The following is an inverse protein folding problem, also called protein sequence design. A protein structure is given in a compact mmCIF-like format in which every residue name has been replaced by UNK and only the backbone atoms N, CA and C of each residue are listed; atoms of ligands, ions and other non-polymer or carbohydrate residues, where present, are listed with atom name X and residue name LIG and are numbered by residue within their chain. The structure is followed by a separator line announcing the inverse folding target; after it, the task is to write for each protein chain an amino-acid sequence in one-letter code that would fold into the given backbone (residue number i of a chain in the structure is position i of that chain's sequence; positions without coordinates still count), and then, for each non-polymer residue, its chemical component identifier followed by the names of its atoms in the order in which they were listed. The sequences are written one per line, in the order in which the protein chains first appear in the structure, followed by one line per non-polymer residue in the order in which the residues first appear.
data_IF_864351345603
#
_entry.id   IF_864351345603
#
_cell.length_a   1.000
_cell.length_b   1.000
_cell.length_c   1.000
_cell.angle_alpha   90.00
_cell.angle_beta   90.00
_cell.angle_gamma   90.00
#
_symmetry.space_group_name_H-M   'P 1'
#
loop_
_entity.id
_entity.type
_entity.pdbx_description
1 polymer ?
#
# COMPACT_ATOMS: atom_id res chain seq x y z
N UNK A 1 -8.20 -13.54 -13.89
CA UNK A 1 -7.60 -12.22 -12.84
C UNK A 1 -8.00 -11.68 -12.19
N UNK A 2 -9.29 -11.61 -12.17
CA UNK A 2 -10.13 -10.87 -10.65
C UNK A 2 -9.61 -11.97 -9.72
N UNK A 3 -10.09 -13.70 -9.71
CA UNK A 3 -9.40 -14.46 -8.74
C UNK A 3 -8.24 -13.83 -8.35
N UNK A 4 -6.73 -14.21 -8.82
CA UNK A 4 -5.80 -13.85 -7.90
C UNK A 4 -5.49 -12.55 -7.51
N UNK A 5 -5.99 -11.57 -8.21
CA UNK A 5 -6.33 -10.20 -7.11
C UNK A 5 -6.81 -10.44 -5.77
N UNK A 6 -7.82 -10.95 -5.98
CA UNK A 6 -8.92 -11.39 -5.20
C UNK A 6 -8.47 -12.58 -3.84
N UNK A 7 -7.46 -13.50 -4.02
CA UNK A 7 -6.15 -14.00 -3.36
C UNK A 7 -5.42 -12.64 -2.70
N UNK A 8 -4.83 -12.19 -3.62
CA UNK A 8 -3.34 -11.24 -2.78
C UNK A 8 -4.07 -10.15 -2.24
N UNK A 9 -5.24 -9.65 -2.20
CA UNK A 9 -6.04 -8.15 -2.16
C UNK A 9 -5.56 -8.11 -0.47
N UNK A 10 -5.30 -9.48 0.34
CA UNK A 10 -5.43 -9.25 1.69
C UNK A 10 -3.94 -9.28 2.14
N UNK A 11 -3.00 -10.05 1.53
CA UNK A 11 -1.72 -9.71 1.16
C UNK A 11 -1.22 -8.12 0.99
N UNK A 12 -1.49 -8.11 -0.22
CA UNK A 12 -1.70 -6.15 -0.05
C UNK A 12 -2.23 -5.61 0.73
N UNK A 13 -3.43 -5.35 1.20
CA UNK A 13 -3.52 -4.98 2.19
C UNK A 13 -2.91 -4.62 3.71
N UNK A 14 -2.23 -5.85 4.19
CA UNK A 14 -1.52 -5.87 5.43
C UNK A 14 -0.39 -5.16 4.96
N UNK A 15 0.46 -5.72 3.90
CA UNK A 15 1.80 -4.63 3.61
C UNK A 15 1.06 -3.09 3.91
N UNK A 16 0.46 -2.67 3.40
CA UNK A 16 -0.29 -1.25 3.30
C UNK A 16 0.03 -0.50 4.52
N UNK A 17 -1.08 -1.28 5.55
CA UNK A 17 -0.66 -1.42 6.95
C UNK A 17 0.82 -0.88 7.67
N UNK A 18 1.49 -2.32 7.51
CA UNK A 18 2.84 -2.42 7.22
C UNK A 18 3.59 -1.35 7.09
N UNK A 19 3.30 -0.70 6.10
CA UNK A 19 4.11 0.22 5.27
C UNK A 19 3.97 1.38 5.64
N UNK A 20 2.31 2.05 6.19
CA UNK A 20 1.99 3.05 6.82
C UNK A 20 2.86 3.22 8.70
N UNK A 21 2.63 1.81 9.44
CA UNK A 21 3.25 1.96 10.57
C UNK A 21 5.29 1.83 10.09
N UNK A 22 5.87 2.03 9.74
CA UNK A 22 6.90 1.41 8.89
C UNK A 22 7.43 3.19 8.81
N UNK A 23 6.78 3.83 8.41
CA UNK A 23 6.64 5.14 8.24
C UNK A 23 6.56 6.27 8.83
N UNK A 24 5.24 5.46 10.20
CA UNK A 24 4.89 6.16 11.33
C UNK A 24 6.15 6.44 12.12
N UNK A 25 7.09 5.21 12.13
CA UNK A 25 8.29 5.40 13.14
C UNK A 25 9.28 6.35 12.81
N UNK A 26 9.28 7.09 11.53
CA UNK A 26 10.47 7.46 11.15
C UNK A 26 9.46 9.36 10.76
N UNK A 27 8.27 9.53 10.65
CA UNK A 27 8.01 10.48 10.25
C UNK A 27 6.54 10.81 11.17
N UNK A 28 6.64 12.28 11.93
CA UNK A 28 5.00 12.10 12.65
C UNK A 28 3.74 12.18 11.85
N UNK A 29 2.85 11.75 12.20
CA UNK A 29 1.32 11.83 11.44
C UNK A 29 1.11 13.33 11.30
N UNK A 30 1.35 14.53 11.54
CA UNK A 30 0.48 15.54 11.41
C UNK A 30 0.12 15.80 10.19
N UNK A 31 0.69 14.90 9.16
CA UNK A 31 -0.12 15.51 7.53
C UNK A 31 -0.60 13.89 7.16
N UNK A 32 -1.21 14.58 6.11
CA UNK A 32 -2.02 13.41 5.38
C UNK A 32 -0.99 11.96 4.72
N UNK A 33 -1.15 11.03 4.43
CA UNK A 33 -0.50 9.95 3.75
C UNK A 33 -0.19 10.39 2.26
N UNK A 34 1.41 10.43 1.99
CA UNK A 34 1.52 11.19 0.88
C UNK A 34 1.29 10.65 -0.78
N UNK A 35 0.09 10.93 -0.90
CA UNK A 35 -0.79 10.39 -2.45
C UNK A 35 0.67 10.64 -3.63
N UNK A 36 2.39 10.33 -3.40
CA UNK A 36 2.82 11.28 -4.41
C UNK A 36 3.15 9.61 -5.62
N UNK A 37 3.28 10.52 -6.49
CA UNK A 37 4.26 9.70 -7.92
C UNK A 37 5.30 8.27 -7.24
N UNK A 38 6.25 9.64 -6.13
CA UNK A 38 7.43 8.38 -5.20
C UNK A 38 6.46 7.06 -4.50
N UNK A 39 5.31 7.36 -3.45
CA UNK A 39 4.68 6.53 -2.85
C UNK A 39 3.98 5.31 -4.15
N UNK A 40 3.38 5.30 -4.84
CA UNK A 40 3.35 4.72 -6.11
C UNK A 40 3.96 3.64 -6.20
N UNK A 41 5.68 4.21 -6.82
CA UNK A 41 6.70 3.50 -7.08
C UNK A 41 6.96 2.72 -6.06
N UNK A 42 6.83 2.86 -5.03
CA UNK A 42 7.56 2.01 -3.62
C UNK A 42 6.61 1.26 -3.37
N UNK A 43 4.97 1.61 -3.70
CA UNK A 43 3.50 0.94 -3.34
C UNK A 43 4.05 -0.74 -4.28
N UNK A 44 4.59 -0.27 -6.15
CA UNK A 44 4.68 -0.82 -6.63
C UNK A 44 5.80 -1.83 -6.61
N UNK A 45 7.00 -1.29 -6.06
CA UNK A 45 8.02 -2.46 -5.36
C UNK A 45 8.02 -3.16 -4.26
N UNK A 46 6.79 -2.86 -3.54
CA UNK A 46 6.44 -3.62 -2.67
C UNK A 46 4.99 -4.97 -2.82
N UNK A 47 4.67 -5.04 -3.83
CA UNK A 47 4.09 -6.07 -4.49
C UNK A 47 4.96 -7.05 -5.77
N UNK A 48 5.94 -6.67 -5.96
CA UNK A 48 6.76 -6.97 -7.38
C UNK A 48 6.92 -8.81 -7.37
N UNK A 49 7.12 -9.23 -5.78
CA UNK A 49 7.24 -10.66 -5.63
C UNK A 49 5.95 -10.97 -5.44
N UNK A 50 5.10 -10.38 -5.43
CA UNK A 50 3.58 -10.97 -5.30
C UNK A 50 2.93 -11.85 -6.73
N UNK A 51 3.33 -11.01 -7.86
CA UNK A 51 2.89 -11.66 -8.86
C UNK A 51 4.04 -11.22 -10.57
N UNK A 52 4.35 -11.46 -11.35
CA UNK A 52 4.87 -11.21 -12.58
C UNK A 52 4.14 -10.26 -13.83
N UNK A 53 2.36 -10.64 -13.41
CA UNK A 53 1.83 -9.68 -14.24
C UNK A 53 1.74 -8.18 -13.80
N UNK A 54 1.65 -7.13 -14.51
CA UNK A 54 2.36 -5.67 -14.67
C UNK A 54 0.64 -5.37 -14.12
N UNK A 55 -0.44 -5.52 -14.99
CA UNK A 55 -1.94 -4.87 -14.31
C UNK A 55 -2.33 -5.19 -13.17
N UNK A 56 -1.65 -6.68 -12.85
CA UNK A 56 -2.46 -7.07 -11.22
C UNK A 56 -1.21 -6.37 -10.39
N UNK A 57 -0.12 -5.83 -10.91
CA UNK A 57 0.77 -5.45 -10.11
C UNK A 57 0.97 -4.06 -9.43
N UNK A 58 -0.16 -3.90 -10.49
CA UNK A 58 -0.68 -2.26 -10.61
C UNK A 58 -1.68 -2.17 -9.69
N UNK A 59 -3.23 -3.40 -9.81
CA UNK A 59 -4.20 -2.96 -8.90
C UNK A 59 -3.93 -3.45 -7.09
N UNK A 60 -3.03 -4.49 -7.12
CA UNK A 60 -2.12 -4.50 -5.96
C UNK A 60 -1.62 -3.46 -5.29
N UNK A 61 -0.57 -2.70 -5.68
CA UNK A 61 -0.25 -1.32 -5.80
C UNK A 61 -1.18 -0.47 -4.89
N UNK A 62 -2.86 -0.57 -6.18
CA UNK A 62 -3.48 0.68 -5.72
C UNK A 62 -4.21 0.21 -4.16
N UNK A 63 -4.71 -0.74 -3.82
CA UNK A 63 -5.06 -1.53 -3.15
C UNK A 63 -3.69 -0.97 -1.65
N UNK A 64 -2.30 -1.83 -1.81
CA UNK A 64 -2.03 -1.20 -0.72
C UNK A 64 -1.69 0.06 -0.59
N UNK A 65 -1.19 0.99 -1.64
CA UNK A 65 -1.70 2.21 -1.06
C UNK A 65 -2.66 3.07 -0.50
N UNK A 66 -3.88 2.43 -0.90
CA UNK A 66 -5.02 2.50 0.01
C UNK A 66 -5.64 2.49 1.56
N UNK A 67 -4.91 0.94 1.37
CA UNK A 67 -4.65 0.58 3.09
C UNK A 67 -3.68 1.51 3.56
N UNK A 68 -2.73 1.61 3.20
CA UNK A 68 -1.43 2.45 3.88
C UNK A 68 -2.48 4.00 3.78
N UNK A 69 -3.01 4.85 3.44
CA UNK A 69 -3.82 5.99 3.31
C UNK A 69 -4.77 5.77 4.62
N UNK A 70 -5.30 4.77 4.50
CA UNK A 70 -6.80 4.05 5.39
C UNK A 70 -6.37 4.23 6.83
N UNK A 71 -4.88 3.35 7.16
CA UNK A 71 -4.28 3.52 8.38
C UNK A 71 -3.51 4.55 9.40
N UNK A 72 -3.21 5.48 8.02
CA UNK A 72 -2.59 6.39 8.63
C UNK A 72 -4.03 7.42 8.64
N UNK A 73 -4.91 7.31 8.21
CA UNK A 73 -5.86 8.50 8.95
C UNK A 73 -6.70 8.08 10.13
N UNK A 74 -6.87 6.56 10.48
CA UNK A 74 -7.38 6.44 11.77
C UNK A 74 -6.41 6.46 12.72
N UNK A 75 -5.57 7.14 13.19
CA UNK A 75 -4.86 7.96 14.24
C UNK A 75 -5.43 9.04 13.88
N UNK A 76 -6.45 9.84 14.55
CA UNK A 76 -6.44 10.87 14.22
C UNK A 76 -5.44 11.71 15.13
N UNK A 77 -5.63 13.32 15.06
CA UNK A 77 -4.53 14.16 15.49
C UNK A 77 -4.36 13.54 16.96
#
# INVERSE_FOLDING_TARGET
MDDAFAQLRGVAACRGEVWAMDVAKKCPRTRPWPCTERARTIARRKVLDLCTDPRLQTRLAGELERWAARWWGQAGP
#
